data_IF_742336623659
#
_entry.id   IF_742336623659
#
_cell.length_a   1.000
_cell.length_b   1.000
_cell.length_c   1.000
_cell.angle_alpha   90.00
_cell.angle_beta   90.00
_cell.angle_gamma   90.00
#
_symmetry.space_group_name_H-M   'P 1'
#
loop_
_entity.id
_entity.type
_entity.pdbx_description
1 polymer ?
#
# COMPACT_ATOMS: atom_id res chain seq x y z
N UNK A 1 19.62 -12.10 0.40
CA UNK A 1 19.69 -10.97 1.55
C UNK A 1 18.28 -10.05 0.63
N UNK A 2 17.45 -10.28 1.37
CA UNK A 2 16.45 -9.05 0.78
C UNK A 2 16.75 -7.66 0.44
N UNK A 3 16.05 -7.43 -0.75
CA UNK A 3 15.85 -6.18 -0.84
C UNK A 3 15.45 -5.19 0.00
N UNK A 4 16.53 -4.25 0.41
CA UNK A 4 15.76 -3.32 1.44
C UNK A 4 16.01 -1.66 0.72
N UNK A 5 14.87 -0.86 0.42
CA UNK A 5 15.17 0.01 0.40
C UNK A 5 15.71 1.38 1.47
N UNK A 6 15.66 2.56 1.65
CA UNK A 6 16.35 3.33 2.17
C UNK A 6 15.73 4.74 2.03
N UNK A 7 15.21 5.64 3.44
CA UNK A 7 14.54 6.94 3.08
C UNK A 7 15.70 8.24 1.90
N UNK A 8 17.45 8.01 1.89
CA UNK A 8 17.79 8.67 1.00
C UNK A 8 17.94 7.88 -0.78
N UNK A 9 17.48 6.96 -0.67
CA UNK A 9 17.49 5.96 -2.23
C UNK A 9 17.14 6.93 -3.19
N UNK A 10 17.51 6.95 -4.11
CA UNK A 10 16.94 7.94 -5.26
C UNK A 10 15.61 7.01 -6.01
N UNK A 11 14.64 7.77 -6.14
CA UNK A 11 12.98 7.30 -6.19
C UNK A 11 13.24 6.00 -7.39
N UNK A 12 14.41 6.51 -8.19
CA UNK A 12 14.28 5.38 -9.60
C UNK A 12 14.77 3.90 -9.21
N UNK A 13 16.32 4.44 -8.32
CA UNK A 13 16.38 3.25 -7.59
C UNK A 13 15.81 2.40 -6.67
N UNK A 14 15.10 2.96 -5.81
CA UNK A 14 14.09 2.08 -4.65
C UNK A 14 12.83 1.43 -5.64
N UNK A 15 12.45 1.98 -6.81
CA UNK A 15 11.44 1.38 -7.59
C UNK A 15 12.06 0.26 -8.31
N UNK A 16 13.50 -0.04 -8.52
CA UNK A 16 14.24 -1.14 -9.76
C UNK A 16 14.50 -1.86 -8.16
N UNK A 17 14.74 -1.54 -6.88
CA UNK A 17 14.79 -2.49 -5.82
C UNK A 17 13.67 -3.18 -5.35
N UNK A 18 12.54 -2.36 -5.62
CA UNK A 18 11.15 -3.08 -4.82
C UNK A 18 10.72 -3.79 -6.36
N UNK A 19 10.84 -3.50 -8.00
CA UNK A 19 10.50 -4.31 -8.86
C UNK A 19 11.32 -5.28 -9.35
N UNK A 20 12.52 -5.22 -8.45
CA UNK A 20 13.02 -6.81 -9.38
C UNK A 20 13.12 -7.14 -10.29
N UNK A 21 13.38 -5.96 -11.01
CA UNK A 21 13.52 -6.27 -12.82
C UNK A 21 11.46 -6.71 -13.60
N UNK A 22 10.53 -6.65 -12.59
CA UNK A 22 9.12 -7.34 -12.90
C UNK A 22 8.77 -6.15 -13.43
N UNK A 23 8.13 -6.32 -14.99
CA UNK A 23 7.54 -4.73 -15.42
C UNK A 23 5.81 -4.37 -14.73
N UNK A 24 5.05 -5.49 -14.54
CA UNK A 24 4.00 -5.00 -13.20
C UNK A 24 3.98 -4.60 -12.14
N UNK A 25 5.54 -4.85 -11.23
CA UNK A 25 5.71 -3.98 -9.74
C UNK A 25 6.44 -2.71 -10.64
N UNK A 26 6.60 -2.68 -11.49
CA UNK A 26 7.72 -1.06 -11.96
C UNK A 26 5.85 0.02 -12.43
N UNK A 27 5.17 -0.78 -12.98
CA UNK A 27 3.81 0.00 -13.05
C UNK A 27 3.26 0.65 -11.81
N UNK A 28 2.83 -0.67 -11.10
CA UNK A 28 2.52 -0.34 -9.70
C UNK A 28 2.94 0.54 -8.74
N UNK A 29 4.42 0.57 -8.93
CA UNK A 29 4.87 1.55 -8.58
C UNK A 29 4.94 2.98 -8.77
N UNK A 30 5.38 2.89 -10.23
CA UNK A 30 4.73 4.41 -10.68
C UNK A 30 3.27 4.70 -10.36
N UNK A 31 2.63 4.01 -10.34
CA UNK A 31 0.71 4.56 -10.14
C UNK A 31 1.05 5.19 -8.54
N UNK A 32 1.42 4.04 -8.00
CA UNK A 32 1.74 4.44 -5.96
C UNK A 32 2.28 6.28 -6.03
N UNK A 33 3.29 6.14 -7.14
CA UNK A 33 4.02 7.84 -6.79
C UNK A 33 3.48 8.91 -7.25
N UNK A 34 2.95 8.38 -8.41
CA UNK A 34 1.83 9.82 -9.23
C UNK A 34 0.56 9.77 -8.44
N UNK A 35 -0.43 9.06 -7.89
CA UNK A 35 -1.27 8.90 -7.13
C UNK A 35 -1.51 8.79 -5.71
N UNK A 36 -0.40 8.89 -5.06
CA UNK A 36 -0.25 8.44 -3.87
C UNK A 36 -0.95 9.98 -2.70
N UNK A 37 -0.03 11.16 -3.47
CA UNK A 37 -0.26 12.22 -2.68
C UNK A 37 -1.62 12.71 -3.01
N UNK A 38 -2.69 12.34 -4.16
CA UNK A 38 -3.58 13.04 -4.99
C UNK A 38 -4.78 12.16 -4.16
N UNK A 39 -4.52 10.85 -3.58
CA UNK A 39 -5.44 9.86 -2.86
C UNK A 39 -5.70 10.31 -1.47
N UNK A 40 -4.19 9.87 -0.90
CA UNK A 40 -4.12 10.33 0.81
C UNK A 40 -3.53 11.62 0.59
N UNK A 41 -3.44 12.79 0.79
CA UNK A 41 -2.99 14.11 1.04
C UNK A 41 -2.61 13.91 2.38
N UNK A 42 -3.67 13.41 3.24
CA UNK A 42 -3.19 13.55 4.51
C UNK A 42 -2.11 12.56 4.93
N UNK A 43 -1.60 12.12 4.00
CA UNK A 43 -0.08 11.00 4.62
C UNK A 43 1.27 11.57 4.55
N UNK A 44 1.54 11.98 5.92
CA UNK A 44 2.96 13.07 6.20
C UNK A 44 4.49 12.71 5.62
N UNK A 45 4.63 11.56 4.86
CA UNK A 45 5.45 11.20 4.04
C UNK A 45 5.19 11.24 2.34
N UNK A 46 4.36 11.74 1.82
CA UNK A 46 4.03 12.04 0.73
C UNK A 46 4.05 10.91 -0.32
N UNK A 47 3.95 10.55 -1.50
CA UNK A 47 4.26 9.61 -2.56
C UNK A 47 5.40 8.41 -2.37
N UNK A 48 6.08 8.76 -1.57
CA UNK A 48 6.97 7.92 -1.02
C UNK A 48 6.71 6.97 -0.03
N UNK A 49 5.85 7.30 1.20
CA UNK A 49 5.53 6.28 1.86
C UNK A 49 4.68 4.73 1.74
N UNK A 50 4.37 5.01 0.57
CA UNK A 50 3.65 3.50 -0.34
C UNK A 50 4.68 2.81 -0.77
N UNK A 51 5.91 3.03 -1.10
CA UNK A 51 6.89 2.22 -1.55
C UNK A 51 7.65 1.68 -0.41
N UNK A 52 7.79 2.54 1.29
CA UNK A 52 8.06 1.73 2.19
C UNK A 52 7.47 1.10 2.87
N UNK A 53 6.33 1.18 2.67
CA UNK A 53 4.82 -0.09 2.90
C UNK A 53 5.40 -1.27 2.37
N UNK A 54 5.72 -1.06 1.04
CA UNK A 54 5.72 -2.29 0.48
C UNK A 54 7.26 -3.17 0.66
N UNK A 55 8.31 -2.07 1.29
CA UNK A 55 9.76 -2.56 2.13
C UNK A 55 9.07 -3.40 3.28
N UNK A 56 8.73 -2.74 4.07
CA UNK A 56 8.44 -3.07 5.66
C UNK A 56 7.58 -4.23 5.18
N UNK A 57 6.57 -4.66 4.72
CA UNK A 57 5.80 -5.80 4.14
C UNK A 57 6.43 -6.66 3.30
N UNK A 58 7.77 -6.53 3.07
CA UNK A 58 8.55 -7.37 2.25
C UNK A 58 7.85 -7.66 0.98
N UNK A 59 7.02 -7.00 0.64
CA UNK A 59 6.18 -7.15 -0.86
C UNK A 59 7.20 -7.38 -2.41
N UNK A 60 7.88 -7.64 -2.91
CA UNK A 60 9.11 -7.08 -3.95
C UNK A 60 8.49 -7.74 -5.30
N UNK A 61 8.94 -7.52 -6.44
CA UNK A 61 8.55 -7.90 -7.51
C UNK A 61 7.33 -8.72 -7.92
N UNK A 62 7.21 -9.97 -8.57
CA UNK A 62 6.28 -10.45 -8.57
C UNK A 62 5.13 -10.49 -7.30
N UNK A 63 5.19 -10.36 -6.20
CA UNK A 63 4.19 -10.32 -4.75
C UNK A 63 3.63 -8.58 -5.38
N UNK A 64 4.15 -7.26 -5.46
CA UNK A 64 3.91 -6.24 -6.10
C UNK A 64 2.82 -6.43 -7.30
N UNK A 65 3.10 -7.06 -8.47
CA UNK A 65 2.45 -7.31 -9.50
C UNK A 65 1.12 -7.84 -9.29
N UNK A 66 1.61 -9.15 -8.36
CA UNK A 66 0.10 -9.61 -7.91
C UNK A 66 -0.72 -8.93 -6.85
N UNK A 67 -0.34 -8.12 -6.24
CA UNK A 67 -0.97 -7.50 -5.39
C UNK A 67 -1.80 -6.17 -6.54
N UNK A 68 -0.97 -6.04 -7.02
CA UNK A 68 -1.83 -4.56 -8.13
C UNK A 68 -2.75 -5.10 -9.05
N UNK A 69 -2.53 -6.20 -9.72
CA UNK A 69 -3.23 -7.06 -10.57
C UNK A 69 -4.36 -7.91 -10.32
N UNK A 70 -3.84 -8.62 -9.33
CA UNK A 70 -4.78 -10.07 -8.98
C UNK A 70 -5.83 -9.73 -7.88
N UNK A 71 -4.88 -8.66 -7.01
CA UNK A 71 -5.75 -8.58 -5.84
C UNK A 71 -6.74 -7.29 -6.26
N UNK A 72 -5.56 -6.08 -6.29
CA UNK A 72 -6.59 -4.93 -6.15
C UNK A 72 -7.05 -4.63 -7.95
N UNK A 73 -7.15 -5.25 -8.73
CA UNK A 73 -7.90 -5.04 -10.39
C UNK A 73 -7.06 -4.07 -10.95
N UNK A 74 -6.14 -3.70 -10.63
CA UNK A 74 -5.20 -2.33 -11.34
C UNK A 74 -6.06 -1.09 -10.57
N UNK A 75 -6.56 -1.51 -9.75
CA UNK A 75 -7.50 -0.26 -8.75
C UNK A 75 -6.37 0.72 -8.02
N UNK A 76 -5.88 1.91 -8.31
CA UNK A 76 -4.75 2.47 -7.65
C UNK A 76 -5.43 2.76 -5.98
N UNK A 77 -6.79 3.33 -6.04
CA UNK A 77 -7.49 3.74 -4.83
C UNK A 77 -7.71 2.28 -4.12
N UNK A 78 -7.56 1.26 -4.39
CA UNK A 78 -7.94 0.15 -3.62
C UNK A 78 -6.71 -0.30 -2.86
N UNK A 79 -5.29 -0.11 -3.65
CA UNK A 79 -4.17 -0.52 -3.26
C UNK A 79 -3.45 0.19 -2.12
N UNK A 80 -3.63 1.41 -2.50
CA UNK A 80 -3.65 2.64 -1.51
C UNK A 80 -4.22 2.41 0.08
N UNK A 81 -5.23 1.69 -0.37
CA UNK A 81 -5.87 1.66 0.94
C UNK A 81 -5.56 0.47 1.84
N UNK A 82 -5.44 -0.76 0.92
CA UNK A 82 -4.81 -1.74 1.97
C UNK A 82 -3.25 -1.41 2.69
N UNK A 83 -2.14 -0.70 1.91
CA UNK A 83 -1.40 -0.39 2.48
C UNK A 83 -2.03 0.68 3.63
N UNK A 84 -2.81 1.51 3.48
CA UNK A 84 -2.83 2.55 4.30
C UNK A 84 -3.79 2.03 5.81
N UNK A 85 -4.43 1.16 5.70
CA UNK A 85 -5.05 0.12 6.20
C UNK A 85 -4.01 -0.91 7.06
N UNK A 86 -3.55 -1.37 6.66
CA UNK A 86 -1.79 -1.76 7.36
C UNK A 86 -1.06 -0.79 8.70
N UNK A 87 -0.95 0.27 7.59
CA UNK A 87 0.06 1.48 8.58
C UNK A 87 -0.90 1.61 9.81
N UNK A 88 -2.14 2.09 10.04
CA UNK A 88 -3.10 1.87 11.21
C UNK A 88 -3.33 1.00 11.95
N UNK A 89 -3.29 -0.25 10.97
CA UNK A 89 -3.24 -1.57 12.10
C UNK A 89 -1.75 -1.48 12.54
N UNK A 90 -0.57 -1.29 12.09
CA UNK A 90 0.57 -0.89 13.34
C UNK A 90 1.00 0.03 14.35
N UNK A 91 0.08 1.08 13.48
CA UNK A 91 0.23 2.11 14.80
C UNK A 91 -0.53 2.02 16.23
N UNK A 92 -1.85 1.53 15.66
CA UNK A 92 -2.36 1.06 16.77
C UNK A 92 -1.65 0.03 17.80
N UNK A 93 -1.16 -1.27 16.81
CA UNK A 93 -0.68 -2.50 17.66
C UNK A 93 0.54 -2.09 18.54
N UNK A 94 1.63 -0.80 17.88
CA UNK A 94 2.69 -0.33 18.47
C UNK A 94 2.61 0.59 19.33
N UNK A 95 1.08 1.41 19.29
CA UNK A 95 1.08 2.64 19.77
C UNK A 95 -0.49 2.82 20.78
N UNK A 96 -0.94 2.30 21.82
CA UNK A 96 -2.39 1.94 22.43
C UNK A 96 -2.59 3.65 22.44
N UNK A 97 -2.11 4.66 22.21
CA UNK A 97 -2.39 5.99 22.00
C UNK A 97 -3.55 6.09 20.38
N UNK A 98 -3.33 5.32 20.38
CA UNK A 98 -4.33 5.01 18.79
C UNK A 98 -5.17 4.04 18.63
N UNK A 99 -6.77 4.13 19.70
CA UNK A 99 -8.01 3.36 19.78
C UNK A 99 -8.95 3.37 18.75
N UNK A 100 -8.41 4.59 17.85
CA UNK A 100 -9.67 4.94 16.73
C UNK A 100 -9.03 3.98 15.62
N UNK A 101 -7.89 3.06 15.09
CA UNK A 101 -7.56 2.79 14.40
C UNK A 101 -7.45 0.95 14.79
N UNK A 102 -7.82 0.62 15.90
CA UNK A 102 -8.29 -0.67 16.55
C UNK A 102 -8.91 -1.63 15.12
N UNK A 103 -9.77 -1.52 14.50
CA UNK A 103 -10.76 -2.16 13.42
C UNK A 103 -9.56 -3.05 12.13
N UNK A 104 -8.69 -1.64 11.59
CA UNK A 104 -7.23 -2.11 11.30
C UNK A 104 -6.18 -3.22 11.65
N UNK A 105 -6.17 -3.68 12.99
CA UNK A 105 -5.15 -4.57 13.49
C UNK A 105 -5.42 -6.20 12.89
N UNK A 106 -6.16 -6.02 12.27
CA UNK A 106 -6.65 -7.41 11.19
C UNK A 106 -5.61 -7.65 10.06
N UNK A 107 -5.47 -5.98 9.42
CA UNK A 107 -5.09 -6.09 8.29
C UNK A 107 -3.13 -6.43 8.87
N UNK A 108 -2.86 -7.35 8.46
CA UNK A 108 -1.06 -7.99 9.16
C UNK A 108 -0.83 -8.02 7.68
N UNK A 109 0.47 -8.06 7.83
CA UNK A 109 1.62 -8.58 6.87
C UNK A 109 1.21 -10.02 6.46
N UNK A 110 0.79 -10.78 7.24
CA UNK A 110 0.37 -12.75 6.98
C UNK A 110 -0.96 -12.67 6.19
N UNK A 111 -1.51 -11.54 6.63
CA UNK A 111 -3.11 -11.47 5.61
C UNK A 111 -2.80 -10.95 4.47
N UNK A 112 -2.01 -9.84 4.15
CA UNK A 112 -1.51 -9.11 2.66
C UNK A 112 -0.86 -10.10 1.95
N UNK A 113 0.31 -11.26 2.77
CA UNK A 113 0.53 -11.98 1.51
C UNK A 113 -0.13 -13.32 1.41
N UNK A 114 -0.92 -13.84 2.61
CA UNK A 114 -2.04 -14.74 2.02
C UNK A 114 -3.20 -14.80 1.14
N UNK A 115 -3.57 -13.00 1.23
CA UNK A 115 -4.40 -12.34 -0.08
C UNK A 115 -3.40 -12.20 -1.54
N UNK A 116 -2.44 -12.14 -1.51
CA UNK A 116 -1.65 -12.09 -2.94
C UNK A 116 -1.61 -13.00 -3.17
N UNK A 117 -0.95 -13.93 -2.30
CA UNK A 117 -1.00 -16.04 -2.52
C UNK A 117 -2.45 -16.75 -3.44
N UNK A 118 -3.57 -16.25 -2.78
CA UNK A 118 -4.71 -16.83 -2.82
C UNK A 118 -5.66 -15.48 -3.60
N UNK A 119 -5.05 -14.78 -4.01
CA UNK A 119 -5.93 -14.09 -5.25
C UNK A 119 -7.45 -13.04 -4.46
N UNK A 120 -6.63 -12.38 -3.48
CA UNK A 120 -7.46 -11.77 -2.89
C UNK A 120 -8.20 -12.23 -1.46
N UNK A 121 -8.36 -13.32 -1.42
CA UNK A 121 -9.28 -14.25 -0.17
C UNK A 121 -8.41 -13.49 1.06
N UNK A 122 -9.46 -12.94 1.83
CA UNK A 122 -8.99 -12.66 3.42
C UNK A 122 -9.53 -11.41 3.21
N UNK A 123 -9.00 -10.57 2.28
CA UNK A 123 -9.14 -9.19 2.23
C UNK A 123 -11.07 -8.83 1.61
N UNK A 124 -11.76 -7.68 2.14
CA UNK A 124 -12.79 -7.08 2.07
C UNK A 124 -12.40 -5.69 1.03
N UNK A 125 -12.09 -5.73 0.00
CA UNK A 125 -11.11 -4.24 -0.22
C UNK A 125 -12.21 -3.02 -0.45
N UNK A 126 -13.11 -3.15 -0.43
CA UNK A 126 -14.38 -2.18 -0.49
C UNK A 126 -14.47 -1.43 0.82
N UNK A 127 -14.98 -3.00 1.93
CA UNK A 127 -15.06 -2.54 3.60
C UNK A 127 -13.86 -1.93 3.92
N UNK A 128 -12.61 -2.45 3.49
CA UNK A 128 -10.86 -1.19 3.91
C UNK A 128 -11.10 0.06 3.10
N UNK A 129 -11.53 -0.03 2.16
CA UNK A 129 -11.84 1.13 1.59
C UNK A 129 -12.99 2.29 2.11
N UNK A 130 -13.95 1.48 2.72
CA UNK A 130 -15.24 2.58 3.43
C UNK A 130 -14.56 2.50 4.71
N UNK A 131 -13.94 1.89 5.29
CA UNK A 131 -12.84 1.95 6.87
C UNK A 131 -11.83 3.11 6.86
N UNK A 132 -11.19 3.06 6.16
CA UNK A 132 -10.04 4.29 5.31
C UNK A 132 -10.24 5.30 5.40
N UNK A 133 -11.60 5.62 4.64
CA UNK A 133 -12.45 6.86 4.21
C UNK A 133 -13.10 7.50 5.29
N UNK A 134 -13.54 6.46 6.30
CA UNK A 134 -14.06 7.05 7.56
C UNK A 134 -12.95 7.75 8.93
N UNK A 135 -11.98 6.80 8.48
CA UNK A 135 -10.86 7.82 9.37
C UNK A 135 -10.31 8.83 8.60
N UNK A 136 -10.17 8.69 7.41
CA UNK A 136 -9.60 9.92 6.59
C UNK A 136 -10.59 10.32 5.30
N UNK A 137 -11.61 11.55 5.66
CA UNK A 137 -12.35 12.23 5.18
C UNK A 137 -11.83 12.95 3.34
N UNK A 138 -10.11 13.03 4.11
CA UNK A 138 -9.88 13.70 2.35
C UNK A 138 -8.76 12.33 1.67
N UNK A 139 -9.08 11.19 1.97
CA UNK A 139 -9.07 10.19 1.01
C UNK A 139 -9.79 10.21 -0.03
N UNK A 140 -8.99 10.18 -0.91
CA UNK A 140 -10.21 10.30 -2.56
C UNK A 140 -9.61 9.13 -3.32
N UNK A 141 -10.16 7.88 -2.72
CA UNK A 141 -9.53 6.83 -4.00
C UNK A 141 -10.27 6.48 -5.31
N UNK A 142 -10.93 7.15 -5.67
CA UNK A 142 -11.92 7.83 -7.19
C UNK A 142 -11.04 8.38 -7.82
N UNK A 143 -9.87 9.55 -7.12
CA UNK A 143 -9.21 10.42 -7.95
C UNK A 143 -7.98 9.77 -8.86
N UNK A 144 -8.41 9.81 -9.88
CA UNK A 144 -6.73 9.65 -10.78
C UNK A 144 -6.43 10.82 -11.15
N UNK A 145 -5.20 10.92 -11.29
CA UNK A 145 -4.06 11.74 -11.65
C UNK A 145 -4.69 11.74 -13.32
N UNK A 146 -4.59 13.30 -14.12
CA UNK A 146 -5.04 13.33 -15.31
C UNK A 146 -3.71 13.46 -15.99
N UNK A 147 -3.34 12.31 -16.93
CA UNK A 147 -2.68 11.93 -17.61
C UNK A 147 -1.20 12.65 -17.83
#
# INVERSE_FOLDING_TARGET
MGAKIHFLMPLGEAILVLSDGNPGAVVACRQLLLHGYVIDPSDCYNDIINLLILDDLEIYGGKIAKLWHDVCKEDIGKMIAVLRAHSFGQLHLRYHSYPEFAEFASITKELIHHAIDNWGQGLDLDKIMAAVRAKRPDFRPELHAPW
#
